data_IF_837063036912
#
_entry.id   IF_837063036912
#
_cell.length_a   1.000
_cell.length_b   1.000
_cell.length_c   1.000
_cell.angle_alpha   90.00
_cell.angle_beta   90.00
_cell.angle_gamma   90.00
#
_symmetry.space_group_name_H-M   'P 1'
#
loop_
_entity.id
_entity.type
_entity.pdbx_description
1 polymer ?
#
# COMPACT_ATOMS: atom_id res chain seq x y z
N UNK A 1 14.02 4.74 13.10
CA UNK A 1 12.81 4.19 13.50
C UNK A 1 11.91 5.03 12.76
N UNK A 2 11.94 6.53 13.70
CA UNK A 2 10.45 7.16 12.80
C UNK A 2 10.70 7.78 11.44
N UNK A 3 11.71 8.16 11.05
CA UNK A 3 11.21 7.87 9.25
C UNK A 3 11.20 7.03 8.59
N UNK A 4 11.02 5.38 9.28
CA UNK A 4 10.69 4.12 8.39
C UNK A 4 8.96 4.48 8.98
N UNK A 5 8.41 4.48 10.04
CA UNK A 5 7.02 4.94 10.45
C UNK A 5 6.24 5.69 9.62
N UNK A 6 7.01 7.15 9.51
CA UNK A 6 6.54 8.29 9.37
C UNK A 6 6.45 8.03 7.11
N UNK A 7 7.25 7.22 7.02
CA UNK A 7 7.10 6.93 5.32
C UNK A 7 6.37 5.85 4.95
N UNK A 8 5.98 4.90 5.93
CA UNK A 8 5.38 3.73 6.02
C UNK A 8 3.59 4.80 5.62
N UNK A 9 3.51 5.90 6.55
CA UNK A 9 2.42 6.42 6.86
C UNK A 9 2.07 7.48 5.50
N UNK A 10 2.96 7.89 5.31
CA UNK A 10 2.87 8.64 3.94
C UNK A 10 2.51 7.86 2.40
N UNK A 11 3.03 6.57 2.58
CA UNK A 11 2.82 5.44 1.67
C UNK A 11 1.52 5.61 1.73
N UNK A 12 1.07 4.71 2.91
CA UNK A 12 -0.83 4.74 2.55
C UNK A 12 -1.30 5.23 2.55
N UNK A 13 -1.06 6.81 3.28
CA UNK A 13 -2.09 8.07 2.69
C UNK A 13 -1.97 8.36 1.35
N UNK A 14 -0.74 8.02 0.60
CA UNK A 14 -0.63 8.53 -1.01
C UNK A 14 -1.78 7.61 -1.86
N UNK A 15 -1.27 6.13 -1.47
CA UNK A 15 -2.13 4.89 -1.95
C UNK A 15 -3.90 5.62 -1.65
N UNK A 16 -4.27 5.75 -0.19
CA UNK A 16 -5.85 5.69 -0.04
C UNK A 16 -6.00 6.89 -0.55
N UNK A 17 -5.62 8.15 -0.86
CA UNK A 17 -5.46 9.21 -1.74
C UNK A 17 -5.88 9.20 -3.23
N UNK A 18 -5.14 7.74 -3.63
CA UNK A 18 -5.33 7.73 -5.20
C UNK A 18 -6.33 6.55 -5.22
N UNK A 19 -6.74 6.06 -4.52
CA UNK A 19 -8.00 4.89 -4.62
C UNK A 19 -9.18 5.33 -4.97
N UNK A 20 -9.10 6.92 -4.19
CA UNK A 20 -10.61 7.94 -4.12
C UNK A 20 -11.13 8.04 -3.28
N UNK A 21 -12.70 8.49 -3.55
CA UNK A 21 -13.80 8.42 -2.96
C UNK A 21 -14.19 7.20 -2.50
N UNK A 22 -13.63 6.90 -1.11
CA UNK A 22 -14.33 5.46 -0.16
C UNK A 22 -15.28 5.88 0.76
N UNK A 23 -16.28 4.96 0.77
CA UNK A 23 -17.56 5.38 1.84
C UNK A 23 -17.70 4.48 2.70
N UNK A 24 -17.57 4.66 3.77
CA UNK A 24 -16.81 5.61 4.03
C UNK A 24 -15.66 6.31 4.02
N UNK A 25 -15.17 7.41 3.98
CA UNK A 25 -13.09 7.68 3.50
C UNK A 25 -12.53 7.10 4.54
N UNK A 26 -11.55 6.11 4.00
CA UNK A 26 -10.53 5.73 4.82
C UNK A 26 -9.18 6.44 5.07
N UNK A 27 -8.93 6.46 6.15
CA UNK A 27 -7.47 7.11 6.42
C UNK A 27 -6.88 6.11 7.14
N UNK A 28 -5.59 6.68 7.57
CA UNK A 28 -4.41 6.01 8.01
C UNK A 28 -4.52 5.76 9.99
N UNK A 29 -5.27 5.26 10.74
CA UNK A 29 -5.37 5.12 11.61
C UNK A 29 -4.23 5.12 13.11
N UNK A 30 -3.38 4.04 12.42
CA UNK A 30 -2.11 4.22 13.51
C UNK A 30 -0.79 3.31 12.30
N UNK A 31 0.38 3.56 12.72
CA UNK A 31 1.27 2.55 12.15
C UNK A 31 2.29 2.71 13.01
N UNK A 32 2.50 1.03 13.97
CA UNK A 32 3.41 0.69 14.67
C UNK A 32 4.66 -0.47 14.25
N UNK A 33 5.45 -0.83 14.97
CA UNK A 33 5.71 -1.77 15.21
C UNK A 33 5.17 -2.91 15.50
N UNK A 34 5.36 -3.45 13.72
CA UNK A 34 4.42 -5.29 14.22
C UNK A 34 5.55 -5.96 15.58
N UNK A 35 5.18 -6.61 16.81
CA UNK A 35 5.48 -7.30 17.15
C UNK A 35 5.39 -8.40 17.07
N UNK A 36 6.01 -9.40 16.44
CA UNK A 36 5.70 -10.77 16.74
C UNK A 36 5.89 -11.60 17.48
N UNK A 37 4.96 -11.93 17.79
CA UNK A 37 4.80 -13.16 19.31
C UNK A 37 5.62 -14.30 19.12
N UNK A 38 6.15 -14.95 18.36
CA UNK A 38 6.61 -16.08 18.05
C UNK A 38 8.46 -15.36 17.17
N UNK A 39 9.29 -16.65 18.08
CA UNK A 39 10.53 -15.85 17.97
C UNK A 39 10.40 -15.84 16.05
N UNK A 40 11.62 -15.17 15.16
CA UNK A 40 11.99 -15.17 14.15
C UNK A 40 12.92 -16.00 13.95
N UNK A 41 12.81 -16.13 12.48
CA UNK A 41 14.29 -17.42 11.85
C UNK A 41 15.10 -16.96 12.00
N UNK A 42 16.10 -17.54 12.53
CA UNK A 42 17.38 -17.14 12.52
C UNK A 42 18.27 -16.04 11.15
N UNK A 43 18.75 -14.96 11.59
CA UNK A 43 19.20 -14.08 10.86
C UNK A 43 18.30 -12.89 10.30
N UNK A 44 16.70 -13.12 10.80
CA UNK A 44 16.46 -11.98 10.77
C UNK A 44 16.25 -10.84 11.82
N UNK A 45 16.28 -9.28 11.54
CA UNK A 45 16.32 -8.72 12.37
C UNK A 45 14.73 -8.06 13.03
N UNK A 46 14.75 -7.69 14.15
CA UNK A 46 13.39 -7.43 14.08
C UNK A 46 13.38 -6.04 14.91
N UNK A 47 12.46 -5.75 14.75
CA UNK A 47 11.15 -5.36 14.09
C UNK A 47 11.57 -5.86 12.71
N UNK A 48 11.18 -6.26 12.05
CA UNK A 48 10.99 -6.60 10.40
C UNK A 48 10.07 -5.91 9.79
N UNK A 49 9.31 -5.28 10.22
CA UNK A 49 7.71 -5.02 10.12
C UNK A 49 7.22 -3.78 10.13
N UNK A 50 6.00 -2.87 9.77
CA UNK A 50 5.45 -2.26 10.53
C UNK A 50 4.07 -2.57 10.58
N UNK A 51 3.37 -2.65 11.35
CA UNK A 51 1.59 -2.88 11.05
C UNK A 51 1.05 -1.02 10.62
N UNK A 52 0.43 -1.47 9.71
CA UNK A 52 -0.38 -0.07 9.25
C UNK A 52 -1.93 -0.48 9.40
N UNK A 53 -2.74 0.14 10.50
CA UNK A 53 -3.94 0.02 11.02
C UNK A 53 -5.17 1.22 9.68
N UNK A 54 -5.79 0.86 8.86
CA UNK A 54 -6.44 1.51 7.89
C UNK A 54 -7.59 1.50 8.15
N UNK A 55 -8.88 2.37 7.97
CA UNK A 55 -10.30 2.43 7.93
C UNK A 55 -10.98 3.54 8.02
N UNK A 56 -12.39 3.30 7.97
CA UNK A 56 -12.92 4.61 7.67
C UNK A 56 -14.73 3.95 8.69
N UNK A 57 -15.01 5.03 9.57
CA UNK A 57 -16.43 4.60 9.95
C UNK A 57 -16.07 3.59 11.34
N UNK A 58 -16.96 2.46 11.14
CA UNK A 58 -16.57 1.38 12.15
C UNK A 58 -15.56 0.20 11.84
N UNK A 59 -15.34 0.16 11.10
CA UNK A 59 -14.43 -0.92 10.12
C UNK A 59 -12.57 -0.40 10.49
N UNK A 60 -11.57 -1.57 10.59
CA UNK A 60 -10.47 -1.27 9.82
C UNK A 60 -10.25 -2.34 9.90
N UNK A 61 -8.98 -2.69 8.66
CA UNK A 61 -8.13 -3.33 8.17
C UNK A 61 -6.34 -3.17 8.74
N UNK A 62 -5.64 -4.06 8.89
CA UNK A 62 -4.25 -4.03 8.79
C UNK A 62 -3.61 -4.63 7.67
N UNK A 63 -2.28 -4.00 7.22
CA UNK A 63 -1.59 -4.17 6.36
C UNK A 63 0.00 -3.73 6.81
N UNK A 64 0.68 -4.74 5.94
CA UNK A 64 2.10 -4.83 6.19
C UNK A 64 2.68 -3.77 5.60
N UNK A 65 3.92 -2.86 6.23
CA UNK A 65 5.59 -2.57 5.74
C UNK A 65 6.51 -3.16 6.16
N UNK A 66 6.74 -3.96 4.98
CA UNK A 66 8.02 -4.56 5.22
C UNK A 66 9.64 -3.30 5.08
N UNK A 67 10.15 -4.39 6.28
CA UNK A 67 11.97 -3.00 7.08
C UNK A 67 13.12 -4.11 5.96
N UNK A 68 12.49 -5.20 5.58
CA UNK A 68 13.79 -6.45 5.52
C UNK A 68 13.71 -6.17 3.83
N UNK A 69 12.96 -5.37 3.12
CA UNK A 69 13.04 -5.94 1.60
C UNK A 69 13.66 -4.33 0.80
N UNK A 70 14.00 -4.00 -0.27
CA UNK A 70 14.40 -2.57 -0.72
C UNK A 70 12.71 -1.50 -0.34
N UNK A 71 12.93 -0.36 0.21
CA UNK A 71 11.93 0.75 0.01
C UNK A 71 10.61 0.46 -1.09
N UNK A 72 11.27 0.53 -2.15
CA UNK A 72 10.45 0.42 -3.31
C UNK A 72 9.24 -0.48 -3.26
N UNK A 73 10.33 -1.88 -3.04
CA UNK A 73 9.20 -3.11 -3.29
C UNK A 73 8.43 -3.23 -1.90
N UNK A 74 8.85 -2.62 -0.69
CA UNK A 74 7.63 -2.49 0.35
C UNK A 74 6.69 -1.98 -0.44
N UNK A 75 7.07 -0.38 -0.49
CA UNK A 75 5.84 0.53 -0.92
C UNK A 75 4.60 -0.39 -2.34
N UNK A 76 5.82 -1.50 -2.44
CA UNK A 76 4.35 -1.93 -3.78
C UNK A 76 4.22 -3.02 -3.33
N UNK A 77 4.57 -3.89 -2.04
CA UNK A 77 3.66 -5.00 -2.02
C UNK A 77 2.84 -4.16 -0.34
N UNK A 78 2.50 -3.12 0.49
CA UNK A 78 1.73 -2.03 0.82
C UNK A 78 0.90 -1.80 0.09
N UNK A 79 0.99 -1.23 -1.12
CA UNK A 79 0.15 -0.58 -1.71
C UNK A 79 -1.13 -1.70 -2.48
N UNK A 80 -0.42 -2.95 -2.77
CA UNK A 80 -0.83 -3.57 -2.91
C UNK A 80 -2.70 -4.56 -2.25
N UNK A 81 -1.66 -4.15 -0.83
CA UNK A 81 -2.70 -5.15 0.24
C UNK A 81 -3.88 -3.99 0.81
N UNK A 82 -3.38 -2.75 0.61
CA UNK A 82 -4.52 -1.95 0.68
C UNK A 82 -5.52 -1.91 -0.38
N UNK A 83 -4.68 -1.64 -1.38
CA UNK A 83 -5.92 -1.79 -2.94
C UNK A 83 -6.83 -3.27 -2.70
N UNK A 84 -6.28 -4.08 -2.53
CA UNK A 84 -7.22 -6.05 -2.10
C UNK A 84 -8.68 -5.37 -0.85
N UNK A 85 -7.80 -4.87 -0.26
CA UNK A 85 -8.85 -4.71 1.03
C UNK A 85 -10.21 -3.80 0.62
N UNK A 86 -9.52 -2.64 -0.21
CA UNK A 86 -10.23 -1.65 -0.34
C UNK A 86 -11.56 -1.90 -1.82
N UNK A 87 -10.68 -2.99 -2.79
CA UNK A 87 -11.70 -3.87 -3.96
C UNK A 87 -12.96 -4.79 -3.14
N UNK A 88 -12.25 -5.37 -2.09
CA UNK A 88 -12.76 -6.40 -1.14
C UNK A 88 -14.29 -5.67 -0.68
N UNK A 89 -13.88 -4.29 -0.23
CA UNK A 89 -14.78 -3.86 0.58
C UNK A 89 -16.23 -3.10 -0.47
N UNK A 90 -15.34 -2.52 -0.95
CA UNK A 90 -16.47 -1.87 -2.78
C UNK A 90 -16.95 -2.50 -3.58
N UNK A 91 -17.01 -3.83 -3.32
CA UNK A 91 -17.93 -4.94 -4.38
C UNK A 91 -17.27 -5.27 -5.35
N UNK A 92 -15.80 -5.13 -5.47
CA UNK A 92 -15.24 -5.42 -7.05
C UNK A 92 -15.06 -4.02 -7.67
N UNK A 93 -15.06 -2.51 -7.41
CA UNK A 93 -14.60 -1.55 -7.99
C UNK A 93 -13.23 -1.42 -8.19
N UNK A 94 -13.18 -1.06 -9.36
CA UNK A 94 -12.00 -0.85 -10.26
C UNK A 94 -10.57 0.17 -9.42
N UNK A 95 -10.18 0.31 -8.70
CA UNK A 95 -9.20 1.14 -7.36
C UNK A 95 -8.16 0.87 -7.66
N UNK A 96 -7.16 1.62 -7.98
CA UNK A 96 -7.71 3.11 -8.27
C UNK A 96 -7.99 2.61 -9.99
N UNK A 97 -8.83 3.18 -10.45
CA UNK A 97 -9.50 3.07 -11.81
C UNK A 97 -8.06 3.47 -12.94
N UNK A 98 -8.00 2.38 -13.66
CA UNK A 98 -6.83 2.35 -15.47
C UNK A 98 -7.59 3.53 -15.95
N UNK A 99 -7.08 4.84 -16.44
CA UNK A 99 -7.78 5.83 -17.15
C UNK A 99 -8.07 4.62 -19.05
N UNK A 100 -9.29 5.04 -19.04
CA UNK A 100 -9.87 4.26 -20.73
C UNK A 100 -10.11 3.01 -20.74
N UNK A 101 -9.90 1.81 -19.59
CA UNK A 101 -10.56 1.02 -19.33
C UNK A 101 -11.28 0.65 -17.92
N UNK A 102 -11.36 -0.68 -17.92
CA UNK A 102 -12.73 -1.18 -16.77
C UNK A 102 -11.48 -1.91 -15.86
N UNK A 103 -10.48 -1.54 -15.51
CA UNK A 103 -10.15 -3.03 -14.60
C UNK A 103 -9.29 -2.03 -13.77
N UNK A 104 -8.81 -2.36 -12.55
CA UNK A 104 -8.09 -1.24 -11.64
C UNK A 104 -6.12 -1.95 -12.15
N UNK A 105 -5.57 -0.09 -12.29
CA UNK A 105 -4.44 -0.48 -12.04
C UNK A 105 -3.50 -1.22 -10.88
N UNK A 106 -2.48 -1.74 -11.03
CA UNK A 106 -1.78 -2.54 -10.36
C UNK A 106 -0.54 -2.22 -10.14
N UNK A 107 -0.03 -2.18 -8.49
CA UNK A 107 1.18 -1.60 -8.01
C UNK A 107 2.06 -2.79 -8.86
N UNK A 108 3.35 -1.92 -9.15
CA UNK A 108 4.38 -2.41 -9.57
C UNK A 108 5.55 -1.92 -9.54
N UNK A 109 6.72 -2.67 -9.59
CA UNK A 109 8.37 -1.74 -9.70
C UNK A 109 8.69 -2.05 -11.15
N UNK A 110 8.71 -0.78 -11.27
CA UNK A 110 9.32 -0.16 -12.58
C UNK A 110 10.60 0.41 -12.44
N UNK A 111 11.54 0.07 -12.96
CA UNK A 111 13.21 0.93 -13.29
C UNK A 111 13.04 1.65 -11.46
N UNK A 112 13.49 0.55 -10.50
CA UNK A 112 13.30 0.87 -9.11
C UNK A 112 12.38 2.13 -8.40
N UNK A 113 11.25 2.39 -9.35
CA UNK A 113 9.83 3.36 -8.76
C UNK A 113 9.28 2.49 -8.72
N UNK A 114 8.40 2.37 -7.57
CA UNK A 114 6.98 1.70 -7.31
C UNK A 114 5.86 2.91 -7.86
N UNK A 115 5.00 2.03 -9.04
CA UNK A 115 4.51 2.45 -9.55
C UNK A 115 2.62 2.03 -9.39
N UNK A 116 1.75 2.53 -10.04
CA UNK A 116 0.31 2.44 -10.48
C UNK A 116 0.59 1.96 -11.85
N UNK A 117 0.32 0.84 -13.00
CA UNK A 117 0.66 0.25 -14.44
C UNK A 117 -0.94 0.42 -14.57
N UNK A 118 -1.27 0.39 -15.76
CA UNK A 118 -2.31 -0.82 -16.83
C UNK A 118 -1.76 -2.24 -16.94
N UNK A 119 -2.41 -2.96 -15.81
CA UNK A 119 -1.81 -4.40 -15.83
C UNK A 119 -1.86 -5.30 -17.44
N UNK A 120 -2.84 -4.62 -18.69
CA UNK A 120 -2.65 -5.40 -19.66
C UNK A 120 -1.55 -4.47 -20.37
N UNK A 121 -1.27 -3.00 -20.47
CA UNK A 121 -0.18 -2.71 -20.95
C UNK A 121 0.30 -1.32 -20.01
N UNK A 122 1.42 -1.89 -20.01
CA UNK A 122 2.43 -0.91 -18.43
C UNK A 122 2.98 0.28 -19.21
N UNK A 123 3.07 0.12 -20.99
CA UNK A 123 3.34 1.23 -21.71
C UNK A 123 2.24 2.56 -21.99
N UNK A 124 0.85 2.29 -21.65
CA UNK A 124 -0.43 2.71 -21.80
C UNK A 124 -0.62 3.78 -20.53
N UNK A 125 -0.48 3.29 -19.66
CA UNK A 125 -0.51 4.01 -18.26
C UNK A 125 0.80 3.47 -17.04
N UNK A 126 1.02 4.34 -16.60
CA UNK A 126 2.06 4.24 -15.75
C UNK A 126 2.15 5.98 -15.10
N UNK A 127 2.16 6.06 -13.63
CA UNK A 127 2.03 6.99 -12.70
C UNK A 127 3.28 6.01 -11.22
N UNK A 128 4.20 6.97 -10.83
CA UNK A 128 4.23 7.08 -9.47
C UNK A 128 3.14 6.58 -8.14
N UNK A 129 3.67 5.75 -6.93
CA UNK A 129 2.69 5.63 -6.00
C UNK A 129 2.63 6.49 -5.52
N UNK A 130 4.08 7.51 -4.80
CA UNK A 130 4.72 8.58 -3.97
C UNK A 130 4.53 9.27 -5.39
N UNK A 131 4.28 10.89 -5.06
CA UNK A 131 4.67 11.69 -5.84
C UNK A 131 5.98 11.78 -5.91
N UNK A 132 6.81 12.48 -6.86
CA UNK A 132 8.48 12.81 -6.93
C UNK A 132 8.70 14.16 -6.23
N UNK A 133 9.57 13.75 -5.07
CA UNK A 133 9.82 14.95 -4.48
C UNK A 133 10.42 16.10 -5.37
#
# INVERSE_FOLDING_TARGET
MNDSIDYARQVSQAVLDRLGDLSPPWQVLAVEEHVETAAPPPGLTMPNSLLVTIGGGDGSVQVYFSLDVPVDEATVATAGQIQDHAIEESVGAALPPCPGHRHPLSARLIDGVANWVCPHDATYHREPILPPD
#
